data_IF_489870056971
#
_entry.id   IF_489870056971
#
_cell.length_a   1.000
_cell.length_b   1.000
_cell.length_c   1.000
_cell.angle_alpha   90.00
_cell.angle_beta   90.00
_cell.angle_gamma   90.00
#
_symmetry.space_group_name_H-M   'P 1'
#
loop_
_entity.id
_entity.type
_entity.pdbx_description
1 polymer ?
#
# COMPACT_ATOMS: atom_id res chain seq x y z
N UNK A 1 2.78 -43.51 -6.12
CA UNK A 1 2.57 -41.65 -6.79
C UNK A 1 1.87 -40.94 -5.49
N UNK A 2 1.20 -40.91 -4.75
CA UNK A 2 0.44 -39.56 -4.21
C UNK A 2 1.91 -39.16 -3.39
N UNK A 3 2.91 -39.37 -2.89
CA UNK A 3 4.24 -38.47 -2.08
C UNK A 3 4.68 -37.06 -3.11
N UNK A 4 4.72 -37.57 -4.22
CA UNK A 4 5.27 -36.84 -5.35
C UNK A 4 4.36 -35.38 -5.72
N UNK A 5 3.30 -35.65 -5.73
CA UNK A 5 1.91 -34.16 -5.83
C UNK A 5 1.93 -33.97 -4.46
N UNK A 6 1.87 -33.77 -3.50
CA UNK A 6 2.40 -33.47 -2.26
C UNK A 6 3.18 -32.55 -2.07
N UNK A 7 4.62 -32.80 -2.26
CA UNK A 7 5.63 -32.20 -2.07
C UNK A 7 5.84 -31.00 -3.31
N UNK A 8 5.52 -31.30 -4.23
CA UNK A 8 5.29 -30.28 -5.42
C UNK A 8 4.22 -29.04 -5.17
N UNK A 9 2.95 -29.71 -4.45
CA UNK A 9 2.17 -29.04 -3.87
C UNK A 9 2.62 -27.84 -3.23
N UNK A 10 3.27 -28.75 -1.51
CA UNK A 10 3.87 -28.13 -0.92
C UNK A 10 5.11 -27.12 -0.75
N UNK A 11 6.27 -27.16 -2.16
CA UNK A 11 6.81 -26.16 -2.32
C UNK A 11 6.56 -25.43 -3.37
N UNK A 12 5.45 -25.75 -4.29
CA UNK A 12 4.82 -24.32 -4.83
C UNK A 12 3.98 -22.97 -3.80
N UNK A 13 3.21 -23.77 -2.42
CA UNK A 13 2.76 -23.25 -1.56
C UNK A 13 4.03 -22.20 -0.62
N UNK A 14 5.05 -23.15 -0.65
CA UNK A 14 6.35 -22.20 0.32
C UNK A 14 6.94 -21.24 -0.55
N UNK A 15 7.22 -21.49 -2.05
CA UNK A 15 7.40 -20.55 -3.00
C UNK A 15 6.70 -19.13 -2.99
N UNK A 16 4.87 -19.52 -2.95
CA UNK A 16 4.05 -18.72 -2.83
C UNK A 16 3.82 -17.44 -1.53
N UNK A 17 4.04 -17.99 -0.58
CA UNK A 17 4.20 -17.48 0.58
C UNK A 17 5.86 -16.81 0.60
N UNK A 18 6.72 -17.10 0.50
CA UNK A 18 7.52 -16.18 0.00
C UNK A 18 7.55 -15.29 -0.58
N UNK A 19 6.71 -15.43 -1.79
CA UNK A 19 6.78 -13.68 -2.89
C UNK A 19 5.53 -12.95 -2.04
N UNK A 20 4.46 -13.28 -1.22
CA UNK A 20 3.80 -12.33 -0.49
C UNK A 20 4.31 -11.86 0.78
N UNK A 21 4.62 -12.49 1.71
CA UNK A 21 5.30 -11.64 2.86
C UNK A 21 6.20 -10.91 2.13
N UNK A 22 7.20 -10.94 1.09
CA UNK A 22 8.12 -10.74 0.66
C UNK A 22 7.39 -9.51 -0.28
N UNK A 23 6.11 -9.40 0.22
CA UNK A 23 5.40 -8.63 -1.10
C UNK A 23 6.05 -7.44 -1.97
N UNK A 24 6.96 -6.97 -2.12
CA UNK A 24 7.61 -5.96 -2.64
C UNK A 24 8.78 -6.53 -3.59
N UNK A 25 9.17 -7.98 -3.30
CA UNK A 25 10.74 -8.89 -3.91
C UNK A 25 10.62 -8.74 -5.18
N UNK A 26 10.09 -8.32 -6.10
CA UNK A 26 10.27 -7.96 -7.62
C UNK A 26 10.39 -7.01 -8.04
N UNK A 27 10.35 -5.98 -7.58
CA UNK A 27 10.21 -4.74 -8.18
C UNK A 27 11.05 -4.36 -9.97
N UNK A 28 12.35 -4.88 -9.48
CA UNK A 28 13.34 -4.65 -10.45
C UNK A 28 12.90 -5.88 -11.85
N UNK A 29 12.45 -6.63 -11.48
CA UNK A 29 12.73 -8.26 -12.28
C UNK A 29 11.60 -7.32 -13.31
N UNK A 30 10.69 -6.73 -13.48
CA UNK A 30 9.32 -6.20 -14.40
C UNK A 30 9.56 -5.16 -15.34
N UNK A 31 9.40 -4.34 -16.33
CA UNK A 31 9.21 -3.68 -17.26
C UNK A 31 9.06 -2.28 -15.94
N UNK A 32 9.64 -1.28 -16.36
CA UNK A 32 9.46 0.03 -15.58
C UNK A 32 8.77 0.60 -16.84
N UNK A 33 8.54 2.07 -16.42
CA UNK A 33 8.54 2.91 -17.76
C UNK A 33 9.98 3.44 -17.73
N UNK A 34 10.13 4.42 -18.77
CA UNK A 34 11.36 4.85 -18.79
C UNK A 34 11.81 6.03 -17.93
N UNK A 35 12.75 6.01 -17.27
CA UNK A 35 13.16 7.17 -16.53
C UNK A 35 13.33 8.61 -17.24
N UNK A 36 13.08 9.75 -17.68
CA UNK A 36 13.44 10.65 -18.10
C UNK A 36 14.10 11.59 -17.52
N UNK A 37 15.72 11.87 -18.17
CA UNK A 37 16.68 12.16 -17.30
C UNK A 37 15.58 13.94 -17.27
N UNK A 38 16.06 14.44 -15.33
CA UNK A 38 14.81 15.82 -15.37
C UNK A 38 15.70 16.92 -15.66
N UNK A 39 15.14 17.29 -16.48
CA UNK A 39 15.75 19.24 -16.74
C UNK A 39 16.11 20.20 -15.48
N UNK A 40 15.75 20.16 -14.36
CA UNK A 40 15.59 20.62 -12.99
C UNK A 40 16.90 19.75 -12.25
N UNK A 41 18.02 20.02 -11.15
CA UNK A 41 18.72 19.15 -10.65
C UNK A 41 18.15 19.42 -9.03
N UNK A 42 16.77 19.88 -8.71
CA UNK A 42 16.95 19.80 -7.16
C UNK A 42 15.74 18.52 -6.81
N UNK A 43 15.86 18.58 -5.48
CA UNK A 43 15.13 17.27 -5.14
C UNK A 43 14.41 16.97 -5.35
N UNK A 44 12.93 17.56 -5.88
CA UNK A 44 12.06 17.06 -6.71
C UNK A 44 12.24 16.89 -8.20
N UNK A 45 12.96 17.59 -8.71
CA UNK A 45 13.14 17.57 -9.67
C UNK A 45 12.96 15.86 -10.50
N UNK A 46 13.06 14.43 -9.74
CA UNK A 46 13.08 13.42 -10.43
C UNK A 46 11.74 12.86 -10.60
N UNK A 47 10.97 13.76 -9.78
CA UNK A 47 9.14 13.20 -9.61
C UNK A 47 8.80 14.12 -10.27
N UNK A 48 9.17 15.22 -10.71
CA UNK A 48 8.29 16.26 -11.58
C UNK A 48 8.43 16.54 -12.83
N UNK A 49 9.12 15.21 -13.67
CA UNK A 49 9.12 14.94 -14.96
C UNK A 49 8.63 15.56 -16.02
N UNK A 50 9.02 15.90 -17.28
CA UNK A 50 8.33 16.39 -18.35
C UNK A 50 6.67 16.47 -18.28
N UNK A 51 6.58 14.96 -18.36
CA UNK A 51 5.34 14.35 -18.92
C UNK A 51 4.53 13.69 -18.50
N UNK A 52 3.34 14.55 -17.80
CA UNK A 52 2.50 13.94 -16.94
C UNK A 52 1.91 12.93 -18.07
N UNK A 53 1.14 11.69 -17.17
CA UNK A 53 0.80 10.20 -18.00
C UNK A 53 -0.42 10.96 -18.84
N UNK A 54 -0.86 10.13 -19.38
CA UNK A 54 -1.91 10.39 -20.58
C UNK A 54 -3.11 10.39 -19.70
N UNK A 55 -3.34 8.85 -18.80
CA UNK A 55 -4.28 9.04 -18.32
C UNK A 55 -4.99 10.05 -17.09
N UNK A 56 -3.74 10.88 -16.27
CA UNK A 56 -4.05 11.36 -15.97
C UNK A 56 -4.20 13.13 -16.38
N UNK A 57 -4.17 12.95 -17.60
CA UNK A 57 -4.65 14.27 -18.73
C UNK A 57 -6.06 13.72 -18.94
N UNK A 58 -6.80 12.63 -19.23
CA UNK A 58 -8.16 12.19 -19.25
C UNK A 58 -9.04 12.64 -17.70
N UNK A 59 -8.37 13.08 -16.70
CA UNK A 59 -9.13 13.17 -15.53
C UNK A 59 -9.38 14.87 -16.00
N UNK A 60 -9.50 15.69 -16.67
CA UNK A 60 -10.00 16.67 -17.01
C UNK A 60 -9.67 17.35 -15.89
N UNK A 61 -8.71 17.75 -15.05
CA UNK A 61 -8.54 18.59 -13.94
C UNK A 61 -8.25 19.87 -14.17
N UNK A 62 -9.12 21.12 -13.80
CA UNK A 62 -8.92 22.45 -14.35
C UNK A 62 -6.92 22.71 -13.69
N UNK A 63 -6.33 23.43 -14.80
CA UNK A 63 -4.93 24.08 -14.80
C UNK A 63 -4.75 24.97 -13.61
N UNK A 64 -6.28 25.65 -13.46
CA UNK A 64 -6.10 26.86 -12.66
C UNK A 64 -6.09 26.96 -11.20
N UNK A 65 -6.60 25.29 -10.70
CA UNK A 65 -6.46 24.77 -9.44
C UNK A 65 -5.40 24.02 -9.17
N UNK A 66 -5.54 23.54 -7.68
CA UNK A 66 -4.34 22.83 -7.20
C UNK A 66 -4.95 21.31 -6.73
N UNK A 67 -4.13 20.17 -6.94
CA UNK A 67 -5.37 18.52 -7.03
C UNK A 67 -3.92 17.52 -6.21
N UNK A 68 -4.38 16.88 -5.09
CA UNK A 68 -3.73 16.02 -4.96
C UNK A 68 -4.31 14.32 -5.29
N UNK A 69 -3.61 13.63 -5.68
CA UNK A 69 -4.51 12.54 -6.23
C UNK A 69 -3.72 10.93 -5.77
N UNK A 70 -4.40 10.30 -4.98
CA UNK A 70 -4.38 9.30 -4.33
C UNK A 70 -4.93 8.15 -5.48
N UNK A 71 -4.03 7.22 -5.74
CA UNK A 71 -4.40 5.87 -6.54
C UNK A 71 -3.83 4.75 -5.85
N UNK A 72 -5.42 4.24 -5.27
CA UNK A 72 -4.63 2.81 -4.50
C UNK A 72 -5.37 1.73 -5.67
N UNK A 73 -4.30 0.73 -6.08
CA UNK A 73 -4.22 -0.36 -6.42
C UNK A 73 -4.57 -1.60 -5.79
N UNK A 74 -5.84 -2.20 -5.54
CA UNK A 74 -6.22 -3.31 -4.25
C UNK A 74 -5.61 -4.53 -5.12
N UNK A 75 -5.34 -5.50 -3.90
CA UNK A 75 -5.04 -6.88 -4.35
C UNK A 75 -6.71 -7.05 -5.27
N UNK A 76 -6.54 -8.12 -5.84
CA UNK A 76 -7.73 -9.04 -6.40
C UNK A 76 -9.42 -9.75 -5.64
N UNK A 77 -8.24 -10.31 -4.48
CA UNK A 77 -8.51 -10.65 -3.85
C UNK A 77 -8.58 -10.24 -2.02
N UNK A 78 -9.60 -9.70 -1.20
CA UNK A 78 -9.92 -9.09 -0.14
C UNK A 78 -8.62 -9.87 0.67
N UNK A 79 -7.61 -9.02 1.45
CA UNK A 79 -6.99 -9.13 2.14
C UNK A 79 -7.61 -9.04 3.56
N UNK A 80 -8.55 -9.85 4.50
CA UNK A 80 -9.25 -9.83 5.34
C UNK A 80 -8.45 -10.11 6.67
N UNK A 81 -8.49 -8.10 6.93
CA UNK A 81 -7.92 -8.68 8.87
C UNK A 81 -8.37 -8.69 10.40
N UNK A 82 -9.71 -8.97 9.51
CA UNK A 82 -11.27 -8.86 10.98
C UNK A 82 -10.65 -9.67 12.03
N UNK A 83 -10.38 -11.09 11.64
CA UNK A 83 -9.52 -12.12 12.54
C UNK A 83 -8.27 -13.17 11.89
N UNK A 84 -7.85 -13.62 13.07
CA UNK A 84 -6.65 -14.58 12.67
C UNK A 84 -6.71 -15.49 11.78
N UNK A 85 -8.21 -16.37 11.71
CA UNK A 85 -8.86 -17.06 10.79
C UNK A 85 -8.91 -16.59 9.51
N UNK A 86 -9.72 -15.40 9.15
CA UNK A 86 -10.00 -14.70 8.21
C UNK A 86 -8.53 -14.53 7.20
N UNK A 87 -7.62 -13.51 7.77
CA UNK A 87 -6.06 -13.18 7.46
C UNK A 87 -5.44 -14.33 6.88
N UNK A 88 -5.34 -15.76 7.32
CA UNK A 88 -4.95 -17.06 7.28
C UNK A 88 -5.41 -17.25 5.95
N UNK A 89 -7.17 -17.42 5.81
CA UNK A 89 -7.32 -17.54 4.44
C UNK A 89 -7.13 -16.43 3.36
N UNK A 90 -7.52 -15.58 3.82
CA UNK A 90 -7.15 -14.39 2.60
C UNK A 90 -6.08 -14.98 1.95
N UNK A 91 -4.70 -14.94 3.08
CA UNK A 91 -3.35 -15.41 2.51
C UNK A 91 -3.33 -16.95 1.69
N UNK A 92 -4.11 -17.93 1.81
CA UNK A 92 -4.41 -18.81 1.50
C UNK A 92 -5.08 -18.42 -0.52
N UNK A 93 -5.64 -17.73 -0.18
CA UNK A 93 -6.31 -17.02 -1.28
C UNK A 93 -5.61 -16.30 -2.61
N UNK A 94 -4.59 -15.51 -1.69
CA UNK A 94 -3.95 -14.56 -2.67
C UNK A 94 -2.65 -15.03 -3.13
N UNK A 95 -2.29 -16.55 -2.52
CA UNK A 95 -1.22 -17.51 -3.20
C UNK A 95 -1.75 -17.97 -4.05
N UNK A 96 -3.15 -18.71 -4.40
CA UNK A 96 -3.74 -19.44 -5.23
C UNK A 96 -4.06 -18.90 -6.31
N UNK A 97 -3.83 -17.48 -6.82
CA UNK A 97 -4.37 -16.50 -7.65
C UNK A 97 -3.25 -16.24 -8.97
N UNK A 98 -3.33 -16.81 -9.80
CA UNK A 98 -2.24 -16.64 -10.87
C UNK A 98 -2.32 -14.76 -11.04
N UNK A 99 -0.87 -14.13 -11.14
CA UNK A 99 -0.34 -13.27 -12.37
C UNK A 99 -0.96 -11.89 -11.80
N UNK A 100 -1.12 -11.56 -10.65
CA UNK A 100 -0.74 -10.24 -10.18
C UNK A 100 0.56 -9.43 -9.05
N UNK A 101 0.84 -8.39 -9.50
CA UNK A 101 2.15 -7.67 -9.06
C UNK A 101 2.38 -6.77 -8.04
N UNK A 102 0.52 -6.81 -7.03
CA UNK A 102 0.63 -5.95 -5.99
C UNK A 102 -0.12 -7.15 -5.08
N UNK A 103 0.45 -7.86 -4.35
CA UNK A 103 -0.02 -8.84 -3.40
C UNK A 103 -0.69 -8.34 -2.41
N UNK A 104 -0.55 -7.16 -1.81
CA UNK A 104 -0.97 -6.25 -0.53
C UNK A 104 -1.81 -5.34 -0.73
N UNK A 105 -1.84 -4.30 -1.99
CA UNK A 105 -2.40 -3.37 -2.61
C UNK A 105 -0.72 -2.50 -2.70
N UNK A 106 -1.28 -1.19 -3.39
CA UNK A 106 0.02 -0.28 -3.86
C UNK A 106 -0.83 1.12 -3.45
N UNK A 107 -0.05 2.50 -2.70
CA UNK A 107 -0.63 3.63 -3.32
C UNK A 107 0.56 4.22 -3.79
N UNK A 108 -0.14 5.20 -4.93
CA UNK A 108 0.29 6.69 -5.60
C UNK A 108 -0.12 7.11 -4.98
N UNK A 109 1.01 8.69 -4.82
CA UNK A 109 0.58 9.75 -4.78
C UNK A 109 0.99 10.55 -5.61
N UNK A 110 0.14 11.37 -6.35
CA UNK A 110 0.39 12.19 -7.56
C UNK A 110 0.11 13.75 -6.99
N UNK A 111 0.26 14.98 -8.07
CA UNK A 111 0.50 16.32 -7.93
C UNK A 111 0.01 17.09 -8.95
N UNK A 112 -1.07 18.32 -8.95
CA UNK A 112 -1.08 19.52 -9.78
C UNK A 112 -0.56 20.27 -8.48
N UNK A 113 0.22 20.75 -8.53
CA UNK A 113 0.51 22.30 -7.79
C UNK A 113 0.88 23.37 -8.89
N UNK A 114 0.10 23.85 -9.52
CA UNK A 114 -0.02 24.83 -10.67
C UNK A 114 0.81 24.16 -11.83
N UNK A 115 1.99 25.21 -12.04
CA UNK A 115 2.64 24.64 -13.25
C UNK A 115 3.37 23.33 -13.02
N UNK A 116 3.56 22.88 -11.91
CA UNK A 116 4.09 21.66 -11.07
C UNK A 116 3.27 20.37 -10.90
N UNK A 117 3.55 19.36 -11.50
CA UNK A 117 3.26 17.97 -11.73
C UNK A 117 4.25 17.01 -11.70
N UNK A 118 3.32 15.93 -10.59
CA UNK A 118 4.45 14.98 -10.49
C UNK A 118 3.83 13.79 -9.78
N UNK A 119 4.78 12.63 -9.32
CA UNK A 119 4.23 11.47 -8.68
C UNK A 119 5.30 10.76 -8.25
N UNK A 120 4.67 10.08 -7.02
CA UNK A 120 5.65 9.43 -6.45
C UNK A 120 5.22 8.15 -5.77
N UNK A 121 5.69 6.56 -5.70
CA UNK A 121 5.39 6.54 -4.27
C UNK A 121 6.86 5.34 -4.04
N UNK A 122 6.49 4.61 -3.03
CA UNK A 122 7.24 3.68 -1.76
C UNK A 122 7.42 2.49 -1.89
N UNK A 123 8.74 2.16 -2.58
CA UNK A 123 8.88 1.02 -2.08
C UNK A 123 9.68 0.17 -1.17
N UNK A 124 9.83 -1.10 -1.33
CA UNK A 124 11.28 -2.02 -0.46
C UNK A 124 11.34 -3.25 -0.17
N UNK A 125 11.91 -3.81 0.51
CA UNK A 125 11.23 -5.32 0.58
C UNK A 125 12.26 -6.28 -0.64
N UNK A 126 12.84 -5.87 -1.74
CA UNK A 126 12.81 -6.42 -3.27
C UNK A 126 14.14 -6.86 -2.88
N UNK A 127 14.85 -6.77 -2.06
CA UNK A 127 15.73 -7.82 -1.97
C UNK A 127 15.92 -9.18 -1.41
N UNK A 128 17.07 -10.15 -1.74
CA UNK A 128 17.05 -11.67 -1.78
C UNK A 128 16.40 -12.02 0.12
N UNK A 129 16.61 -10.85 0.91
CA UNK A 129 16.17 -10.85 2.47
C UNK A 129 15.09 -11.11 2.99
N UNK A 130 14.10 -10.46 2.13
CA UNK A 130 12.36 -10.60 2.73
C UNK A 130 12.20 -12.56 2.40
N UNK A 131 12.80 -12.88 1.18
CA UNK A 131 12.33 -13.85 0.65
C UNK A 131 13.09 -14.97 1.86
N UNK A 132 14.51 -14.68 1.98
CA UNK A 132 15.35 -15.40 3.01
C UNK A 132 14.45 -15.72 4.50
N UNK A 133 13.85 -14.58 5.46
CA UNK A 133 12.98 -14.56 6.40
C UNK A 133 12.23 -15.82 6.36
N UNK A 134 11.45 -15.70 5.45
CA UNK A 134 10.08 -16.04 5.19
C UNK A 134 10.76 -17.78 4.92
N UNK A 135 11.62 -18.06 4.67
CA UNK A 135 12.40 -19.64 3.92
C UNK A 135 12.86 -19.76 5.21
N UNK A 136 13.61 -19.16 5.93
CA UNK A 136 14.60 -19.60 7.33
C UNK A 136 12.93 -19.97 8.31
N UNK A 137 12.07 -19.23 8.13
CA UNK A 137 11.03 -19.51 9.36
C UNK A 137 10.74 -18.57 10.06
N UNK A 138 11.07 -17.14 9.90
CA UNK A 138 10.65 -15.95 10.62
C UNK A 138 8.93 -15.77 11.05
N UNK A 139 8.89 -16.15 9.97
CA UNK A 139 7.35 -16.72 10.32
C UNK A 139 6.51 -14.92 9.49
N UNK A 140 5.04 -14.15 10.43
CA UNK A 140 4.87 -12.98 10.35
C UNK A 140 6.10 -11.95 10.63
N UNK A 141 6.76 -12.13 11.18
CA UNK A 141 8.06 -11.23 11.81
C UNK A 141 8.64 -10.61 10.45
N UNK A 142 8.98 -11.47 8.88
CA UNK A 142 9.11 -10.60 7.99
C UNK A 142 8.20 -9.32 7.75
N UNK A 143 7.18 -9.73 7.51
CA UNK A 143 6.29 -8.42 7.41
C UNK A 143 6.10 -7.47 7.82
N UNK A 144 6.79 -7.75 9.24
CA UNK A 144 6.53 -6.46 10.44
C UNK A 144 8.01 -5.95 10.79
N UNK A 145 9.13 -6.23 9.56
CA UNK A 145 10.68 -5.93 9.75
C UNK A 145 10.34 -4.92 8.57
N UNK A 146 11.91 -4.08 9.02
CA UNK A 146 12.26 -3.24 8.00
C UNK A 146 12.98 -3.45 7.21
N UNK A 147 12.99 -3.24 6.03
CA UNK A 147 14.31 -3.15 5.17
C UNK A 147 14.47 -1.73 4.73
N UNK A 148 16.23 -1.73 4.38
CA UNK A 148 16.90 -1.01 3.83
C UNK A 148 17.24 -0.69 2.73
N UNK A 149 16.32 -1.30 2.17
CA UNK A 149 16.69 -1.14 0.46
C UNK A 149 15.31 -0.37 -0.01
N UNK A 150 14.59 -0.14 1.08
CA UNK A 150 13.37 1.39 0.52
C UNK A 150 13.80 2.25 -0.65
N UNK A 151 13.03 2.85 -1.85
CA UNK A 151 13.41 3.78 -2.65
C UNK A 151 11.70 4.34 -2.80
N UNK A 152 11.86 5.83 -3.42
CA UNK A 152 10.79 6.36 -3.64
C UNK A 152 10.96 6.23 -5.77
N UNK A 153 10.38 5.93 -5.58
CA UNK A 153 10.14 5.79 -7.28
C UNK A 153 9.53 6.89 -8.08
N UNK A 154 10.24 7.90 -8.67
CA UNK A 154 9.61 8.55 -9.68
C UNK A 154 8.60 8.43 -10.92
N UNK A 155 7.58 9.18 -11.31
CA UNK A 155 6.97 9.03 -12.32
C UNK A 155 7.62 8.01 -13.49
N UNK A 156 8.56 7.96 -14.00
CA UNK A 156 9.39 7.63 -14.97
C UNK A 156 9.52 5.93 -14.41
N UNK A 157 9.34 5.89 -13.04
CA UNK A 157 9.94 4.47 -12.22
C UNK A 157 8.93 3.27 -12.28
N UNK A 158 7.44 3.90 -12.09
CA UNK A 158 6.55 2.95 -11.94
C UNK A 158 6.40 1.54 -12.59
N UNK A 159 6.11 0.73 -12.28
CA UNK A 159 5.89 -0.53 -13.14
C UNK A 159 4.89 -0.21 -13.93
N UNK A 160 4.99 -0.80 -15.34
CA UNK A 160 3.88 -0.32 -16.43
C UNK A 160 2.72 -0.69 -15.88
N UNK A 161 3.01 -2.67 -15.62
CA UNK A 161 1.52 -3.13 -15.38
C UNK A 161 0.45 -2.50 -13.90
N UNK A 162 1.44 -1.56 -13.00
CA UNK A 162 0.59 -1.11 -11.81
C UNK A 162 0.15 0.29 -12.90
N UNK A 163 0.31 1.09 -13.97
CA UNK A 163 0.14 2.38 -14.66
C UNK A 163 -1.23 1.90 -15.50
N UNK A 164 -0.92 0.95 -15.90
CA UNK A 164 -2.03 -0.15 -16.83
C UNK A 164 -3.07 -0.72 -16.37
N UNK A 165 -3.24 -1.25 -14.70
CA UNK A 165 -4.05 -0.86 -13.63
C UNK A 165 -4.89 0.01 -13.45
N UNK A 166 -4.21 1.23 -13.60
CA UNK A 166 -4.88 2.48 -13.22
C UNK A 166 -5.63 3.20 -14.41
N UNK A 167 -5.30 2.88 -15.45
CA UNK A 167 -5.91 3.25 -17.04
C UNK A 167 -7.14 2.12 -17.23
N UNK A 168 -6.97 1.01 -17.00
CA UNK A 168 -8.36 0.42 -17.28
C UNK A 168 -9.15 0.52 -15.83
N UNK A 169 -8.92 0.95 -14.51
CA UNK A 169 -9.74 1.30 -14.22
C UNK A 169 -9.92 0.46 -12.91
N UNK A 170 -8.75 -0.59 -13.11
CA UNK A 170 -8.39 -1.16 -11.77
C UNK A 170 -7.76 -0.92 -10.43
N UNK A 171 -7.97 0.53 -10.61
CA UNK A 171 -7.26 1.17 -9.26
C UNK A 171 -8.61 2.36 -8.23
N UNK A 172 -8.16 2.74 -7.51
CA UNK A 172 -10.07 3.24 -6.74
C UNK A 172 -8.96 4.62 -6.89
N UNK A 173 -9.01 5.69 -7.47
CA UNK A 173 -8.38 6.97 -7.56
C UNK A 173 -9.15 7.78 -7.16
N UNK A 174 -8.76 8.72 -6.39
CA UNK A 174 -9.52 10.26 -5.72
C UNK A 174 -8.54 11.26 -5.83
N UNK A 175 -9.05 12.02 -6.82
CA UNK A 175 -8.54 13.35 -6.62
C UNK A 175 -9.10 14.85 -6.06
N UNK A 176 -8.23 15.08 -4.92
CA UNK A 176 -8.81 16.37 -3.97
C UNK A 176 -8.45 17.80 -4.48
N UNK A 177 -9.26 18.66 -4.30
CA UNK A 177 -8.47 19.85 -5.08
C UNK A 177 -8.40 20.19 -3.08
N UNK A 178 -7.20 20.92 -3.68
CA UNK A 178 -6.50 21.45 -2.21
C UNK A 178 -5.93 23.33 -2.72
N UNK A 179 -5.69 23.73 -1.36
CA UNK A 179 -5.02 25.51 -1.66
C UNK A 179 -4.03 25.31 -2.46
N UNK A 180 -3.68 26.20 -3.07
CA UNK A 180 -2.38 26.19 -3.47
C UNK A 180 -1.12 26.40 -2.31
N UNK A 181 -1.17 27.14 -1.17
CA UNK A 181 -0.48 26.83 -0.48
C UNK A 181 -0.24 25.68 0.62
N UNK A 182 -1.35 25.13 0.70
CA UNK A 182 -1.26 22.93 0.48
C UNK A 182 -0.57 22.34 -0.10
N UNK A 183 -1.02 22.27 -1.32
CA UNK A 183 -0.32 21.64 -2.03
C UNK A 183 1.19 22.13 -2.22
N UNK A 184 2.25 23.21 -2.32
CA UNK A 184 2.88 23.34 -2.19
C UNK A 184 3.58 23.14 -0.73
N UNK A 185 3.30 22.84 0.14
CA UNK A 185 3.64 22.26 1.78
C UNK A 185 3.62 20.93 1.55
N UNK A 186 3.04 19.67 0.61
CA UNK A 186 3.42 18.81 0.38
C UNK A 186 4.58 18.93 -0.35
N UNK A 187 4.83 19.62 -1.37
CA UNK A 187 6.02 19.53 -1.81
C UNK A 187 7.52 19.51 -1.00
N UNK A 188 7.07 20.75 -0.14
CA UNK A 188 8.18 20.77 0.67
C UNK A 188 8.50 20.19 1.63
N UNK A 189 7.05 19.29 2.08
CA UNK A 189 7.04 17.96 2.92
C UNK A 189 8.10 16.65 2.12
N UNK A 190 8.11 16.45 1.00
CA UNK A 190 8.91 15.55 -0.17
C UNK A 190 9.66 15.65 -0.23
N UNK A 191 10.31 17.07 -0.24
CA UNK A 191 12.02 17.71 0.23
C UNK A 191 12.13 17.22 0.79
N UNK A 192 11.80 17.47 2.35
CA UNK A 192 12.37 17.44 3.70
C UNK A 192 12.36 15.46 3.54
N UNK A 193 11.63 14.96 3.43
CA UNK A 193 11.90 13.48 3.67
C UNK A 193 12.54 13.06 2.85
N UNK A 194 12.67 13.50 1.69
CA UNK A 194 13.93 13.27 0.99
C UNK A 194 15.32 13.05 0.78
N UNK A 195 15.38 14.20 1.47
CA UNK A 195 16.60 15.12 1.76
C UNK A 195 16.95 15.06 3.71
N UNK A 196 16.58 14.02 4.00
CA UNK A 196 16.27 14.23 5.57
C UNK A 196 17.70 13.48 6.31
N UNK A 197 18.32 13.99 6.90
CA UNK A 197 19.52 13.63 7.63
C UNK A 197 19.61 11.31 8.01
N UNK A 198 18.11 11.29 8.71
CA UNK A 198 17.79 9.94 8.86
C UNK A 198 17.71 8.82 7.75
N UNK A 199 17.61 9.45 6.45
CA UNK A 199 17.26 9.25 5.35
C UNK A 199 15.92 7.63 5.04
N UNK A 200 15.16 8.44 5.72
CA UNK A 200 14.02 8.11 5.37
C UNK A 200 13.31 6.69 4.19
N UNK A 201 13.87 7.70 3.19
CA UNK A 201 12.97 7.28 1.96
C UNK A 201 13.77 5.24 1.61
N UNK A 202 15.33 5.40 2.05
CA UNK A 202 16.06 3.80 2.40
C UNK A 202 15.51 2.98 3.48
N UNK A 203 14.21 3.35 4.10
CA UNK A 203 13.45 2.57 5.05
C UNK A 203 12.18 1.95 4.65
N UNK A 204 12.10 0.94 4.49
CA UNK A 204 10.64 0.20 4.22
C UNK A 204 10.38 -0.56 4.97
N UNK A 205 8.85 -0.52 5.25
CA UNK A 205 8.35 -1.16 6.49
C UNK A 205 7.04 -0.93 6.77
N UNK A 206 5.86 -2.11 7.08
CA UNK A 206 4.55 -1.44 7.71
C UNK A 206 4.74 -0.73 9.06
N UNK A 207 5.77 -0.78 9.60
CA UNK A 207 5.42 -0.26 11.23
C UNK A 207 5.92 1.30 11.23
N UNK A 208 6.65 1.63 10.15
CA UNK A 208 7.44 2.59 9.94
C UNK A 208 6.29 3.83 10.18
N UNK A 209 6.81 5.19 10.85
CA UNK A 209 6.08 6.67 10.84
C UNK A 209 6.43 7.70 10.11
N UNK A 210 6.32 7.54 8.39
CA UNK A 210 6.66 8.45 8.15
C UNK A 210 6.82 10.44 8.49
N UNK A 211 6.14 10.62 9.33
CA UNK A 211 5.49 11.44 10.13
C UNK A 211 6.80 12.27 11.32
N UNK A 212 7.44 10.50 11.44
CA UNK A 212 8.67 10.71 12.33
C UNK A 212 9.84 10.62 11.43
N UNK A 213 9.73 11.02 9.88
CA UNK A 213 11.08 10.56 9.45
C UNK A 213 11.84 8.75 9.83
N UNK A 214 11.13 7.69 9.67
CA UNK A 214 11.39 6.68 10.67
C UNK A 214 11.58 5.94 9.11
N UNK A 215 11.15 6.00 8.05
CA UNK A 215 10.79 5.31 6.54
C UNK A 215 9.22 4.52 6.52
N UNK A 216 8.70 4.38 5.72
CA UNK A 216 7.47 4.12 5.12
C UNK A 216 7.22 2.93 4.71
N UNK A 217 6.06 1.95 4.25
CA UNK A 217 5.29 1.51 3.22
C UNK A 217 4.47 2.44 2.34
N UNK A 218 4.43 1.84 1.31
CA UNK A 218 3.43 2.78 0.17
C UNK A 218 2.45 3.34 0.56
N UNK A 219 1.57 2.44 1.70
CA UNK A 219 0.63 3.40 1.98
C UNK A 219 0.88 4.03 3.29
N UNK A 220 1.46 3.85 3.90
CA UNK A 220 1.70 5.19 4.46
C UNK A 220 1.92 6.00 4.17
N UNK A 221 3.37 5.91 3.40
CA UNK A 221 3.91 7.06 2.70
C UNK A 221 2.96 8.12 1.58
N UNK A 222 2.28 6.94 1.17
CA UNK A 222 0.96 8.10 0.32
C UNK A 222 0.00 9.30 0.40
N UNK A 223 -0.29 8.30 2.13
CA UNK A 223 -1.51 8.88 3.22
C UNK A 223 -0.76 10.07 3.70
N UNK A 224 0.61 10.17 4.22
CA UNK A 224 1.31 10.92 4.40
C UNK A 224 1.42 11.95 3.80
N UNK A 225 2.28 12.07 2.53
CA UNK A 225 2.28 13.04 2.04
C UNK A 225 1.14 13.69 1.47
N UNK A 226 0.22 12.93 1.40
CA UNK A 226 -1.55 13.53 0.96
C UNK A 226 -1.57 14.08 1.89
N UNK A 227 -1.60 14.15 3.36
CA UNK A 227 -2.23 14.54 4.49
C UNK A 227 -1.11 16.18 4.76
N UNK A 228 -0.15 16.35 4.04
CA UNK A 228 0.51 17.57 4.08
C UNK A 228 0.13 18.44 3.59
N UNK A 229 -0.64 18.29 2.36
CA UNK A 229 -1.84 19.02 1.42
C UNK A 229 -3.03 18.72 2.36
N UNK A 230 -3.07 18.72 3.20
CA UNK A 230 -4.33 18.82 4.08
C UNK A 230 -5.35 17.38 3.20
N UNK A 231 -5.22 16.91 2.25
CA UNK A 231 -5.77 16.49 1.55
C UNK A 231 -6.77 14.88 1.82
N UNK A 232 -6.36 14.47 2.66
CA UNK A 232 -6.75 13.51 3.59
C UNK A 232 -6.38 12.81 4.87
N UNK A 233 -6.64 14.21 5.73
CA UNK A 233 -5.88 14.27 6.91
C UNK A 233 -7.16 13.29 7.52
N UNK A 234 -8.75 13.56 7.54
CA UNK A 234 -9.69 12.42 8.17
C UNK A 234 -9.73 11.58 7.58
N UNK A 235 -9.35 10.91 6.85
CA UNK A 235 -8.76 9.01 6.70
C UNK A 235 -7.87 8.58 7.09
N UNK A 236 -6.44 8.89 7.68
CA UNK A 236 -5.68 8.42 8.19
C UNK A 236 -5.71 7.49 9.53
N UNK A 237 -6.87 8.10 10.74
CA UNK A 237 -7.01 7.51 11.78
C UNK A 237 -7.84 5.98 11.34
N UNK A 238 -8.34 6.41 10.37
CA UNK A 238 -9.53 5.64 10.08
C UNK A 238 -9.25 4.16 9.44
N UNK A 239 -8.08 4.45 8.74
CA UNK A 239 -7.27 3.39 7.92
C UNK A 239 -6.55 2.28 8.70
N UNK A 240 -6.07 2.75 10.19
CA UNK A 240 -5.25 1.74 10.60
C UNK A 240 -6.35 0.91 11.59
N UNK A 241 -5.55 -0.50 11.54
CA UNK A 241 -6.26 -1.60 12.09
C UNK A 241 -4.94 -2.00 13.28
N UNK A 242 -5.34 -2.18 14.80
CA UNK A 242 -4.92 -2.79 15.76
C UNK A 242 -4.80 -4.34 14.93
N UNK A 243 -3.90 -4.88 15.04
CA UNK A 243 -3.84 -6.52 14.89
C UNK A 243 -3.16 -7.02 15.93
N UNK A 244 -3.74 -7.93 16.73
CA UNK A 244 -3.15 -8.84 17.92
C UNK A 244 -2.22 -10.08 17.01
N UNK A 245 -1.03 -10.02 17.54
CA UNK A 245 -0.20 -11.21 16.87
C UNK A 245 0.07 -12.50 17.98
N UNK A 246 -0.11 -13.28 17.14
CA UNK A 246 -0.05 -14.65 18.41
C UNK A 246 0.75 -15.41 17.85
N UNK A 247 1.15 -16.00 19.22
CA UNK A 247 2.80 -17.13 19.45
C UNK A 247 2.94 -17.48 18.15
N UNK A 248 1.85 -18.76 17.38
CA UNK A 248 1.91 -19.38 16.10
C UNK A 248 2.30 -18.82 14.62
N UNK A 249 2.01 -17.37 14.79
CA UNK A 249 2.70 -16.67 13.51
C UNK A 249 4.05 -16.14 13.72
N UNK A 250 5.16 -16.27 15.11
CA UNK A 250 5.91 -15.51 14.99
C UNK A 250 6.64 -16.78 15.25
N UNK A 251 7.81 -16.56 14.28
CA UNK A 251 9.04 -17.35 14.37
C UNK A 251 10.26 -16.49 14.24
N UNK A 252 11.34 -17.16 15.00
CA UNK A 252 12.85 -16.86 15.04
C UNK A 252 13.72 -17.90 14.90
N UNK A 253 14.27 -17.49 13.83
CA UNK A 253 15.26 -18.99 12.72
C UNK A 253 16.63 -18.33 12.17
N UNK A 254 17.33 -18.59 12.17
CA UNK A 254 18.53 -18.29 11.65
C UNK A 254 19.60 -16.83 12.40
N UNK A 255 20.46 -16.36 11.70
CA UNK A 255 21.09 -15.34 11.96
C UNK A 255 20.10 -13.99 11.27
N UNK A 256 20.06 -12.80 12.20
CA UNK A 256 20.27 -11.67 11.43
C UNK A 256 20.37 -10.97 10.16
N UNK A 257 19.57 -10.89 9.45
CA UNK A 257 20.03 -10.51 7.88
C UNK A 257 20.84 -8.88 8.10
N UNK A 258 21.85 -8.99 7.16
CA UNK A 258 22.08 -7.67 7.12
C UNK A 258 20.83 -6.89 6.30
N UNK A 259 21.40 -5.10 6.54
CA UNK A 259 20.04 -4.66 5.93
C UNK A 259 18.47 -4.72 6.42
N UNK A 260 18.18 -5.51 7.07
CA UNK A 260 16.95 -5.71 7.87
C UNK A 260 16.70 -5.49 9.41
N UNK A 261 16.30 -4.34 9.68
CA UNK A 261 16.00 -4.35 11.32
C UNK A 261 14.82 -5.32 11.29
N UNK A 262 15.18 -6.49 12.47
CA UNK A 262 14.10 -7.45 12.56
C UNK A 262 12.90 -7.06 13.59
N UNK A 263 11.47 -6.92 13.06
CA UNK A 263 10.53 -6.51 14.28
C UNK A 263 10.98 -7.90 15.28
N UNK A 264 10.95 -7.51 16.68
CA UNK A 264 11.56 -8.33 17.94
C UNK A 264 10.15 -8.40 18.82
N UNK A 265 9.40 -9.39 18.98
CA UNK A 265 8.32 -9.56 19.58
C UNK A 265 8.62 -9.67 21.16
N UNK A 266 8.05 -9.25 22.10
CA UNK A 266 8.33 -9.54 23.91
C UNK A 266 9.41 -10.93 24.13
N UNK A 267 10.12 -10.32 24.85
CA UNK A 267 10.79 -11.23 25.60
C UNK A 267 10.33 -12.50 25.86
N UNK A 268 11.30 -13.76 25.66
CA UNK A 268 10.93 -15.48 25.84
C UNK A 268 9.40 -15.62 25.06
N UNK A 269 9.48 -14.93 23.73
CA UNK A 269 8.36 -16.03 22.95
C UNK A 269 8.94 -16.59 21.95
N UNK A 270 8.60 -16.87 20.81
CA UNK A 270 8.15 -17.42 19.55
C UNK A 270 9.68 -17.27 19.23
N UNK A 271 10.99 -17.75 20.11
CA UNK A 271 11.84 -18.58 19.69
C UNK A 271 12.11 -19.64 18.75
N UNK A 272 10.88 -20.29 18.34
CA UNK A 272 11.24 -21.82 17.74
C UNK A 272 10.67 -21.16 15.58
N UNK A 273 11.30 -21.46 14.42
CA UNK A 273 11.04 -21.51 13.49
C UNK A 273 9.66 -21.41 12.87
N UNK A 274 8.70 -20.87 12.58
CA UNK A 274 7.81 -20.59 12.02
C UNK A 274 7.97 -20.88 10.12
N UNK A 275 8.03 -21.98 10.22
CA UNK A 275 7.80 -22.01 8.20
C UNK A 275 6.71 -22.08 7.63
N UNK A 276 7.04 -21.59 5.89
CA UNK A 276 5.84 -21.10 5.26
C UNK A 276 4.45 -21.97 5.40
N UNK A 277 4.89 -23.78 5.78
CA UNK A 277 3.61 -24.66 5.39
C UNK A 277 3.12 -24.58 6.94
N UNK A 278 3.82 -24.06 8.14
CA UNK A 278 3.00 -23.87 9.34
C UNK A 278 1.99 -22.82 9.27
N UNK A 279 2.72 -21.58 8.73
CA UNK A 279 1.92 -20.77 8.68
C UNK A 279 0.48 -20.96 7.95
N UNK A 280 0.75 -21.45 6.47
CA UNK A 280 -0.55 -22.52 6.11
C UNK A 280 -0.83 -23.04 7.09
N UNK A 281 -1.17 -23.91 7.63
CA UNK A 281 -1.43 -25.18 8.05
C UNK A 281 -2.21 -24.87 9.78
N UNK A 282 -1.38 -24.30 10.46
CA UNK A 282 -1.57 -24.01 11.89
C UNK A 282 -2.83 -22.61 11.88
N UNK A 283 -4.03 -22.90 13.08
CA UNK A 283 -4.42 -21.97 13.33
C UNK A 283 -3.67 -20.30 14.00
N UNK A 284 -3.77 -19.48 13.43
CA UNK A 284 -3.26 -18.86 14.24
C UNK A 284 -3.72 -17.68 15.14
N UNK A 285 -4.79 -18.12 15.78
CA UNK A 285 -5.22 -18.17 17.31
C UNK A 285 -5.24 -19.23 18.24
N UNK A 286 -4.31 -20.38 17.72
CA UNK A 286 -3.97 -21.53 18.78
C UNK A 286 -2.51 -21.00 19.58
N UNK A 287 -2.64 -19.84 20.07
CA UNK A 287 -1.38 -19.63 20.83
C UNK A 287 -2.13 -18.57 21.80
N UNK A 288 -1.11 -18.10 22.83
CA UNK A 288 -1.44 -17.18 23.79
C UNK A 288 -1.40 -15.55 22.51
N UNK A 289 -1.69 -14.53 22.85
CA UNK A 289 -1.52 -13.38 22.40
C UNK A 289 0.05 -13.07 22.86
N UNK A 290 0.64 -12.36 21.94
CA UNK A 290 2.14 -11.65 21.86
C UNK A 290 2.20 -10.25 22.06
N UNK A 291 1.58 -9.49 20.98
CA UNK A 291 1.51 -7.96 21.11
C UNK A 291 0.28 -7.92 19.93
N UNK A 292 0.56 -6.09 20.39
CA UNK A 292 -0.57 -5.55 19.22
C UNK A 292 0.06 -4.17 18.49
N UNK A 293 -0.20 -4.48 17.48
CA UNK A 293 0.95 -3.41 16.34
C UNK A 293 -0.62 -2.79 15.54
N UNK A 294 -0.21 -1.48 15.27
CA UNK A 294 -0.80 -0.97 14.54
C UNK A 294 -0.57 -1.00 13.15
N UNK A 295 -1.15 -1.34 11.74
CA UNK A 295 -0.80 -1.11 10.92
C UNK A 295 -2.12 -0.59 9.82
N UNK A 296 -1.34 0.34 8.87
CA UNK A 296 -2.22 0.72 7.48
C UNK A 296 -2.81 -0.75 6.85
N UNK A 297 -4.33 -0.77 7.05
CA UNK A 297 -5.31 -1.72 6.08
C UNK A 297 -5.63 -1.50 4.84
N UNK A 298 -4.78 -1.87 3.94
CA UNK A 298 -5.58 -1.53 2.79
C UNK A 298 -6.89 -2.02 2.33
N UNK A 299 -7.46 -3.05 3.12
CA UNK A 299 -8.92 -2.88 2.87
C UNK A 299 -10.10 -2.00 3.45
N UNK A 300 -8.90 -1.07 4.58
CA UNK A 300 -10.14 0.01 5.11
C UNK A 300 -9.77 1.15 4.30
N UNK A 301 -8.56 1.03 3.61
CA UNK A 301 -8.55 2.61 2.21
C UNK A 301 -9.40 1.83 1.63
N UNK A 302 -9.71 0.92 0.75
CA UNK A 302 -10.51 0.40 -0.25
C UNK A 302 -11.98 0.80 0.52
N UNK A 303 -12.49 0.42 1.45
CA UNK A 303 -13.63 0.99 2.29
C UNK A 303 -13.79 2.57 2.86
N UNK A 304 -12.87 3.49 3.11
CA UNK A 304 -12.91 4.57 2.54
C UNK A 304 -12.97 5.59 1.75
N UNK A 305 -12.17 5.03 0.80
CA UNK A 305 -12.30 5.23 -0.66
C UNK A 305 -13.22 5.10 -1.40
N UNK A 306 -13.61 3.93 -1.32
CA UNK A 306 -14.96 3.31 -2.40
C UNK A 306 -16.04 3.93 -1.45
N UNK A 307 -16.58 4.31 -0.13
CA UNK A 307 -17.41 4.85 0.13
C UNK A 307 -17.93 6.17 -0.31
N UNK A 308 -16.64 7.21 -0.27
CA UNK A 308 -16.60 8.21 -0.79
C UNK A 308 -17.07 8.50 -2.18
N UNK A 309 -17.22 7.30 -2.89
CA UNK A 309 -17.97 7.35 -4.33
C UNK A 309 -19.66 7.21 -4.41
N UNK A 310 -19.93 7.11 -3.15
CA UNK A 310 -21.74 6.66 -3.14
C UNK A 310 -22.18 7.94 -3.94
N UNK A 311 -23.19 7.53 -4.16
CA UNK A 311 -23.98 8.69 -4.78
C UNK A 311 -23.69 9.23 -6.60
N UNK A 312 -22.59 9.17 -6.60
CA UNK A 312 -21.80 9.69 -7.68
C UNK A 312 -21.10 8.99 -8.74
N UNK A 313 -20.94 7.65 -8.11
CA UNK A 313 -20.59 6.59 -9.04
C UNK A 313 -21.58 5.55 -9.61
N UNK A 314 -21.48 4.91 -10.45
CA UNK A 314 -22.62 3.71 -11.15
C UNK A 314 -22.73 3.22 -9.83
N UNK A 315 -24.00 2.16 -9.40
CA UNK A 315 -24.66 1.51 -8.63
C UNK A 315 -23.49 -0.18 -9.05
N UNK A 316 -23.23 -0.63 -10.37
CA UNK A 316 -22.61 -1.28 -10.69
C UNK A 316 -21.23 -1.34 -10.69
N UNK A 317 -20.66 -0.46 -10.41
CA UNK A 317 -19.03 0.15 -10.23
C UNK A 317 -18.45 -1.51 -9.73
N UNK A 318 -17.72 -2.07 -9.79
CA UNK A 318 -17.27 -3.61 -9.38
C UNK A 318 -16.29 -2.92 -7.59
N UNK A 319 -15.90 -2.03 -7.28
CA UNK A 319 -15.17 -1.41 -6.19
C UNK A 319 -16.31 -1.55 -4.98
N UNK A 320 -17.49 -1.22 -5.14
CA UNK A 320 -18.05 -1.58 -4.12
C UNK A 320 -18.53 -2.72 -3.74
N UNK A 321 -18.72 -3.82 -4.57
CA UNK A 321 -18.81 -5.36 -4.80
C UNK A 321 -17.76 -6.44 -4.25
N UNK A 322 -16.09 -5.35 -4.16
CA UNK A 322 -14.90 -5.52 -3.73
C UNK A 322 -14.76 -5.15 -2.29
N UNK A 323 -15.50 -3.83 -2.03
CA UNK A 323 -15.19 -3.41 -0.32
C UNK A 323 -15.91 -5.19 0.45
N UNK A 324 -15.01 -5.12 1.66
CA UNK A 324 -15.59 -6.15 3.04
C UNK A 324 -16.44 -5.24 3.21
N UNK A 325 -17.70 -6.23 3.81
CA UNK A 325 -18.89 -6.25 4.49
C UNK A 325 -18.78 -5.43 5.82
N UNK A 326 -19.42 -3.99 5.51
CA UNK A 326 -19.45 -3.23 6.85
C UNK A 326 -19.77 -4.13 8.09
N UNK A 327 -21.28 -4.73 7.96
CA UNK A 327 -21.56 -5.73 8.85
C UNK A 327 -20.86 -6.81 9.30
N UNK A 328 -19.59 -7.10 8.78
CA UNK A 328 -18.49 -7.86 9.66
C UNK A 328 -17.35 -7.70 10.11
N UNK A 329 -17.44 -6.46 10.18
CA UNK A 329 -15.91 -5.75 10.55
C UNK A 329 -16.50 -4.12 11.27
N UNK A 330 -16.04 -3.78 12.31
CA UNK A 330 -16.19 -2.54 12.53
C UNK A 330 -15.36 -1.55 12.33
N UNK A 331 -13.94 -2.32 12.10
CA UNK A 331 -12.93 -1.50 11.27
C UNK A 331 -13.52 -0.90 9.76
N UNK A 332 -14.01 -1.55 9.51
CA UNK A 332 -14.35 -1.35 7.46
C UNK A 332 -15.49 -0.40 7.60
N UNK A 333 -16.30 -0.85 8.64
CA UNK A 333 -17.44 -0.02 8.88
C UNK A 333 -17.31 1.86 9.43
N UNK A 334 -16.53 1.88 10.27
CA UNK A 334 -15.92 3.27 10.63
C UNK A 334 -14.67 3.84 9.35
N UNK A 335 -14.10 3.17 8.65
CA UNK A 335 -13.62 3.75 7.44
C UNK A 335 -14.52 4.04 6.15
N UNK A 336 -15.57 3.15 6.26
CA UNK A 336 -16.54 3.84 4.95
C UNK A 336 -17.41 5.01 5.58
N UNK A 337 -17.63 4.95 6.70
CA UNK A 337 -18.01 6.15 7.55
C UNK A 337 -17.28 7.35 7.46
N UNK A 338 -15.85 7.42 7.98
CA UNK A 338 -15.12 8.67 7.37
C UNK A 338 -15.04 8.50 6.01
N UNK A 339 -15.03 7.52 5.55
CA UNK A 339 -14.90 7.48 3.28
C UNK A 339 -16.04 9.11 3.12
N UNK A 340 -17.42 8.41 3.92
CA UNK A 340 -18.77 9.29 3.48
C UNK A 340 -18.63 10.60 3.91
N UNK A 341 -18.23 10.93 4.97
CA UNK A 341 -18.15 11.60 5.99
C UNK A 341 -17.22 12.83 4.74
N UNK A 342 -16.16 12.46 5.03
CA UNK A 342 -14.38 12.94 4.26
C UNK A 342 -15.24 13.28 2.79
N UNK A 343 -16.09 12.78 1.58
CA UNK A 343 -16.99 13.64 0.49
C UNK A 343 -17.14 14.37 0.80
N UNK A 344 -18.48 14.07 1.79
CA UNK A 344 -19.23 15.42 1.90
C UNK A 344 -19.29 16.78 2.44
N UNK A 345 -17.75 16.69 2.73
CA UNK A 345 -17.18 18.22 2.98
C UNK A 345 -16.63 18.66 1.47
N UNK A 346 -16.88 18.32 0.31
CA UNK A 346 -16.59 18.40 -1.15
C UNK A 346 -17.49 18.85 -1.59
N UNK A 347 -18.52 20.09 -2.00
CA UNK A 347 -19.86 20.77 -2.37
C UNK A 347 -20.14 20.06 -4.29
N UNK A 348 -18.64 19.99 -4.91
CA UNK A 348 -18.86 19.21 -5.82
C UNK A 348 -17.75 17.53 -5.97
N UNK A 349 -18.72 17.15 -6.29
CA UNK A 349 -18.51 15.52 -6.55
C UNK A 349 -19.08 14.71 -7.94
N UNK A 350 -17.71 14.45 -8.52
CA UNK A 350 -17.56 13.35 -9.88
C UNK A 350 -16.97 12.38 -9.95
N UNK A 351 -17.72 11.41 -10.61
CA UNK A 351 -16.53 10.83 -11.84
C UNK A 351 -15.61 11.17 -12.97
N UNK A 352 -14.81 10.90 -13.32
CA UNK A 352 -13.84 11.48 -14.38
C UNK A 352 -13.19 10.51 -15.02
N UNK A 353 -13.00 10.42 -16.11
CA UNK A 353 -12.64 9.39 -17.45
C UNK A 353 -13.50 8.20 -16.57
N UNK A 354 -14.72 8.05 -16.59
CA UNK A 354 -15.99 6.96 -16.27
C UNK A 354 -14.92 6.01 -17.52
N UNK A 355 -14.72 5.79 -18.42
CA UNK A 355 -14.83 4.50 -19.18
C UNK A 355 -12.87 3.92 -19.06
N UNK A 356 -12.47 4.60 -18.35
CA UNK A 356 -10.49 4.63 -18.02
C UNK A 356 -10.48 3.99 -16.78
N UNK A 357 -9.96 5.44 -16.23
CA UNK A 357 -9.42 5.42 -14.68
C UNK A 357 -10.75 5.70 -13.50
N UNK A 358 -11.73 5.76 -14.22
CA UNK A 358 -12.99 6.03 -13.27
C UNK A 358 -12.77 7.09 -12.21
N UNK A 359 -11.76 8.14 -11.94
CA UNK A 359 -11.33 8.41 -10.81
C UNK A 359 -12.16 9.59 -10.05
N UNK A 360 -12.83 9.29 -8.71
CA UNK A 360 -13.46 10.38 -7.94
C UNK A 360 -12.96 11.43 -7.94
N UNK A 361 -13.57 12.83 -8.51
CA UNK A 361 -12.91 13.77 -7.87
C UNK A 361 -13.47 14.83 -6.99
N UNK A 362 -13.03 15.45 -6.22
CA UNK A 362 -13.87 16.11 -4.72
C UNK A 362 -13.00 17.89 -5.51
N UNK A 363 -13.87 18.50 -5.45
CA UNK A 363 -13.92 19.94 -5.91
C UNK A 363 -14.53 20.71 -4.74
N UNK A 364 -13.89 22.18 -4.44
CA UNK A 364 -14.19 23.09 -4.07
C UNK A 364 -15.54 23.90 -4.62
N UNK A 365 -16.32 24.90 -4.23
CA UNK A 365 -17.03 25.83 -5.22
C UNK A 365 -15.94 26.07 -5.75
#
# INVERSE_FOLDING_TARGET
MFRSAFHRRAARAALAVLWLLAGCGGYDRFDAAPVEEPARTDALAPFEAAQWPDHMHRLDLPRTRDYVILSFLPTNHPFDLSTPTRARWSLIEAMSSPGQDTRIGHAIVAWQCGPNRGMTSMTGASGPESGQLVRDGWGFVAALSTYSDGRLYPEGEHRLANLRGIEQGRAIVTAVEVDRAECEAMRDELTRFVTHPNRPATRYGLMLAPERYEGAGCISFGFYLANAAGAMEGLTPAIRREVTLYAPVLGRAGDELPGVAHYRPPAGCCETPVPPARLLASRWDQGPPVDRVHVEDGELVVAALVAAREDVAPDDDWRFARMLPEARDPYVARAAEAGRAFAADYPVRRIADAGGVAALVLERE
#
